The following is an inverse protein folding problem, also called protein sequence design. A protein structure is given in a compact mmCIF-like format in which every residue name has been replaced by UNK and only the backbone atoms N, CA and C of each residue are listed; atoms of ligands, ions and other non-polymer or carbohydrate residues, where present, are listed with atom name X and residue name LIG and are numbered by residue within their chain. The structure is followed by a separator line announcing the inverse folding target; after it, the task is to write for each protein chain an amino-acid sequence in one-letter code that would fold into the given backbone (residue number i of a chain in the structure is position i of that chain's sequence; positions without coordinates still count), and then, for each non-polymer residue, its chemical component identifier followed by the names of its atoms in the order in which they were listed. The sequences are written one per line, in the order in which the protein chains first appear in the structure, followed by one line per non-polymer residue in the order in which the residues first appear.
data_IF_125360578840
#
_entry.id   IF_125360578840
#
_cell.length_a   1.000
_cell.length_b   1.000
_cell.length_c   1.000
_cell.angle_alpha   90.00
_cell.angle_beta   90.00
_cell.angle_gamma   90.00
#
_symmetry.space_group_name_H-M   'P 1'
#
loop_
_entity.id
_entity.type
_entity.pdbx_description
1 polymer ?
#
# COMPACT_ATOMS: atom_id res chain seq x y z
N UNK A 1 -6.35 1.03 -27.75
CA UNK A 1 -6.05 0.37 -27.08
C UNK A 1 -4.28 1.13 -25.89
N UNK A 2 -3.91 2.02 -26.43
CA UNK A 2 -2.50 2.62 -26.31
C UNK A 2 -2.71 3.92 -24.98
N UNK A 3 -3.73 4.33 -24.07
CA UNK A 3 -3.72 5.42 -23.75
C UNK A 3 -3.92 4.73 -22.49
N UNK A 4 -4.20 3.50 -21.88
CA UNK A 4 -4.45 2.95 -20.36
C UNK A 4 -3.25 2.37 -20.23
N UNK A 5 -2.12 2.40 -20.70
CA UNK A 5 -0.91 1.60 -20.35
C UNK A 5 -0.03 3.34 -20.03
N UNK A 6 -0.31 4.06 -20.55
CA UNK A 6 0.54 5.44 -20.22
C UNK A 6 0.50 5.76 -18.57
N UNK A 7 -0.94 5.09 -17.87
CA UNK A 7 -1.19 5.48 -16.44
C UNK A 7 -0.44 4.79 -15.57
N UNK A 8 0.46 4.22 -15.84
CA UNK A 8 0.95 3.19 -14.92
C UNK A 8 1.94 3.66 -15.07
N UNK A 9 2.75 4.76 -15.24
CA UNK A 9 4.07 5.07 -15.05
C UNK A 9 3.99 6.10 -13.92
N UNK A 10 3.67 5.88 -12.75
CA UNK A 10 4.34 7.11 -11.67
C UNK A 10 5.81 7.35 -12.04
N UNK A 11 6.00 8.93 -12.38
CA UNK A 11 7.32 9.25 -12.48
C UNK A 11 7.63 9.61 -10.95
N UNK A 12 9.04 8.94 -11.40
CA UNK A 12 10.16 8.62 -9.81
C UNK A 12 10.52 9.90 -9.48
N UNK A 13 10.42 10.40 -7.82
CA UNK A 13 10.30 11.44 -7.45
C UNK A 13 12.14 11.55 -7.37
N UNK A 14 12.96 10.33 -7.50
CA UNK A 14 14.30 10.53 -7.54
C UNK A 14 14.69 9.78 -6.28
N UNK A 15 13.95 9.85 -5.44
CA UNK A 15 13.64 9.08 -3.97
C UNK A 15 13.62 7.72 -3.64
N UNK A 16 13.80 7.20 -3.66
CA UNK A 16 13.05 5.14 -3.63
C UNK A 16 12.84 5.07 -2.08
N UNK A 17 13.12 5.69 -1.19
CA UNK A 17 12.16 5.62 0.07
C UNK A 17 10.67 6.18 -0.23
N UNK A 18 10.39 7.22 -0.82
CA UNK A 18 9.46 8.22 -0.92
C UNK A 18 8.61 7.31 -2.07
N UNK A 19 9.43 7.40 -3.31
CA UNK A 19 8.50 6.12 -4.32
C UNK A 19 8.09 5.05 -3.69
N UNK A 20 9.07 4.44 -3.01
CA UNK A 20 8.57 3.17 -2.18
C UNK A 20 7.20 3.37 -1.52
N UNK A 21 7.27 4.10 -0.56
CA UNK A 21 6.56 4.60 0.64
C UNK A 21 5.06 5.19 -0.26
N UNK A 22 4.83 5.80 -0.99
CA UNK A 22 3.65 6.10 -2.14
C UNK A 22 2.89 5.14 -2.77
N UNK A 23 3.79 4.16 -3.27
CA UNK A 23 3.13 3.00 -3.89
C UNK A 23 2.51 2.38 -3.21
N UNK A 24 3.30 2.01 -2.09
CA UNK A 24 3.05 0.65 -1.28
C UNK A 24 2.02 1.35 0.01
N UNK A 25 1.65 2.50 0.48
CA UNK A 25 0.99 2.63 1.15
C UNK A 25 -0.42 3.13 0.11
N UNK A 26 -0.52 3.35 -1.52
CA UNK A 26 -1.56 3.04 -2.17
C UNK A 26 -2.10 1.67 -2.30
N UNK A 27 -1.32 0.64 -2.79
CA UNK A 27 -1.19 -0.27 -2.93
C UNK A 27 -2.05 -1.25 -1.82
N UNK A 28 -1.70 -1.04 -0.33
CA UNK A 28 -2.15 -1.45 0.72
C UNK A 28 -3.59 -1.32 1.10
N UNK A 29 -3.70 0.33 1.13
CA UNK A 29 -4.92 0.96 0.78
C UNK A 29 -6.00 0.14 0.11
N UNK A 30 -5.38 -0.25 -1.59
CA UNK A 30 -6.42 -1.03 -2.47
C UNK A 30 -6.86 -2.71 -1.76
N UNK A 31 -5.89 -3.02 -1.26
CA UNK A 31 -5.73 -4.48 -0.61
C UNK A 31 -6.76 -4.49 0.52
N UNK A 32 -7.00 -3.53 1.53
CA UNK A 32 -7.52 -3.27 2.34
C UNK A 32 -9.14 -3.20 2.06
N UNK A 33 -9.27 -2.50 1.14
CA UNK A 33 -10.65 -1.91 0.40
C UNK A 33 -11.49 -3.07 -0.43
N UNK A 34 -10.84 -3.93 -1.07
CA UNK A 34 -10.71 -5.43 -1.61
C UNK A 34 -10.96 -6.53 -0.53
N UNK A 35 -10.36 -6.52 0.86
CA UNK A 35 -10.86 -7.11 2.11
C UNK A 35 -11.88 -6.87 2.41
N UNK A 36 -12.12 -5.51 2.72
CA UNK A 36 -13.59 -5.37 3.20
C UNK A 36 -14.80 -5.67 2.15
N UNK A 37 -14.73 -5.55 1.25
CA UNK A 37 -15.12 -6.07 0.31
C UNK A 37 -15.56 -7.97 0.54
N UNK A 38 -14.43 -8.58 0.57
CA UNK A 38 -14.58 -10.01 0.92
C UNK A 38 -15.39 -10.44 2.22
N UNK A 39 -15.50 -9.46 3.16
CA UNK A 39 -16.36 -9.77 4.48
C UNK A 39 -17.55 -9.05 4.41
N UNK A 40 -18.16 -8.45 3.29
CA UNK A 40 -19.21 -7.64 3.51
C UNK A 40 -20.26 -8.79 2.51
N UNK A 41 -19.09 -9.37 1.73
CA UNK A 41 -20.11 -10.25 0.47
C UNK A 41 -19.73 -11.39 0.26
N UNK A 42 -18.53 -11.78 0.68
CA UNK A 42 -18.44 -13.13 0.66
C UNK A 42 -18.62 -14.25 1.82
N UNK A 43 -18.67 -15.42 1.35
CA UNK A 43 -18.98 -16.50 1.77
C UNK A 43 -17.90 -17.88 2.19
N UNK A 44 -17.02 -18.21 1.52
CA UNK A 44 -15.84 -18.47 1.81
C UNK A 44 -15.13 -17.98 3.67
N UNK A 45 -15.21 -18.93 4.00
CA UNK A 45 -14.76 -18.69 5.66
C UNK A 45 -13.47 -18.67 5.38
N UNK A 46 -12.59 -19.35 4.88
CA UNK A 46 -11.15 -19.38 4.82
C UNK A 46 -10.61 -17.62 4.27
N UNK A 47 -11.46 -17.30 3.18
CA UNK A 47 -11.31 -16.31 2.72
C UNK A 47 -11.49 -14.85 3.65
N UNK A 48 -12.82 -15.24 4.10
CA UNK A 48 -12.89 -14.22 5.17
C UNK A 48 -11.61 -13.72 6.46
N UNK A 49 -11.27 -14.97 6.66
CA UNK A 49 -10.37 -14.88 7.98
C UNK A 49 -8.97 -14.14 7.16
N UNK A 50 -8.72 -14.88 5.85
CA UNK A 50 -7.82 -14.35 5.40
C UNK A 50 -8.03 -12.42 5.32
N UNK A 51 -9.04 -12.47 4.63
CA UNK A 51 -9.22 -10.57 4.49
C UNK A 51 -9.31 -10.08 5.78
N UNK A 52 -9.47 -10.83 7.13
CA UNK A 52 -9.26 -10.12 8.10
C UNK A 52 -8.09 -9.70 8.87
N UNK A 53 -7.20 -10.45 8.34
CA UNK A 53 -5.34 -10.74 8.26
C UNK A 53 -5.01 -9.18 7.41
N UNK A 54 -5.41 -9.63 6.53
CA UNK A 54 -5.07 -8.72 5.52
C UNK A 54 -5.22 -7.02 5.80
N UNK A 55 -6.36 -6.54 6.36
CA UNK A 55 -7.03 -5.53 7.23
C UNK A 55 -6.04 -4.91 8.19
N UNK A 56 -5.78 -5.72 8.87
CA UNK A 56 -5.02 -5.58 10.26
C UNK A 56 -3.64 -5.46 10.09
N UNK A 57 -2.89 -6.67 9.16
CA UNK A 57 -1.26 -6.06 9.38
C UNK A 57 -1.53 -5.06 8.15
N UNK A 58 -1.90 -4.87 6.70
CA UNK A 58 -1.67 -3.75 5.85
C UNK A 58 -2.11 -2.38 6.55
N UNK A 59 -2.89 -2.30 7.37
CA UNK A 59 -3.44 -1.31 8.16
C UNK A 59 -2.12 -0.79 8.97
N UNK A 60 -1.24 -1.84 9.53
CA UNK A 60 0.30 -1.24 10.37
C UNK A 60 1.28 -1.21 9.76
N UNK A 61 1.43 -1.52 8.84
CA UNK A 61 2.67 -1.38 7.42
C UNK A 61 2.04 -0.04 6.86
N UNK A 62 1.15 0.60 6.68
CA UNK A 62 0.46 1.95 6.54
C UNK A 62 1.43 2.53 7.17
N UNK A 63 0.99 2.47 8.61
CA UNK A 63 1.17 3.04 9.67
C UNK A 63 2.39 3.48 9.62
N UNK A 64 3.42 1.98 9.49
CA UNK A 64 4.62 2.19 9.38
C UNK A 64 5.54 3.52 8.42
N UNK A 65 5.22 3.01 7.13
CA UNK A 65 5.60 3.80 5.96
C UNK A 65 5.25 5.10 6.49
N UNK A 66 3.57 5.80 7.39
CA UNK A 66 3.42 7.06 6.74
C UNK A 66 4.55 8.31 8.39
N UNK A 67 4.63 6.84 9.18
CA UNK A 67 5.85 7.38 10.08
C UNK A 67 7.35 7.41 9.53
N UNK A 68 7.75 6.69 8.68
CA UNK A 68 9.04 7.06 8.37
C UNK A 68 8.73 8.28 7.03
N UNK A 69 7.98 8.97 6.29
CA UNK A 69 8.02 10.19 5.49
C UNK A 69 7.89 11.28 6.76
N UNK A 70 7.46 11.21 7.84
CA UNK A 70 8.04 11.98 9.04
C UNK A 70 8.97 12.17 9.76
N UNK A 71 9.72 11.30 9.43
CA UNK A 71 11.07 11.27 9.92
C UNK A 71 12.22 11.46 9.05
N UNK A 72 12.85 12.90 8.60
CA UNK A 72 13.84 13.06 7.36
C UNK A 72 14.32 11.91 7.33
N UNK A 73 15.01 11.94 6.00
CA UNK A 73 16.20 10.47 5.81
C UNK A 73 17.69 11.66 6.47
N UNK A 74 17.69 10.68 8.30
CA UNK A 74 19.36 11.86 8.66
C UNK A 74 20.02 10.98 7.43
N UNK A 75 20.28 12.11 6.72
CA UNK A 75 21.65 12.24 5.98
C UNK A 75 23.12 11.61 6.70
N UNK A 76 23.22 10.42 5.91
CA UNK A 76 24.78 10.30 6.53
C UNK A 76 25.63 10.78 5.08
N UNK A 77 26.26 12.24 5.33
CA UNK A 77 27.51 12.30 4.91
C UNK A 77 28.50 11.08 4.52
N UNK A 78 28.85 10.51 3.48
CA UNK A 78 29.75 10.28 2.38
C UNK A 78 29.60 9.47 1.47
#
# INVERSE_FOLDING_TARGET
MTLMMNAMHVPSSGDVDQDFITQMTAHHQGAIDMARIQLQYGHNEQLRRLAQEIIVTQQQEIAVMQQALSIPPTSPTR
#
